data_IF_444820692936
#
_entry.id   IF_444820692936
#
_cell.length_a   1.000
_cell.length_b   1.000
_cell.length_c   1.000
_cell.angle_alpha   90.00
_cell.angle_beta   90.00
_cell.angle_gamma   90.00
#
_symmetry.space_group_name_H-M   'P 1'
#
loop_
_entity.id
_entity.type
_entity.pdbx_description
1 polymer ?
#
# COMPACT_ATOMS: atom_id res chain seq x y z
N UNK A 1 11.41 28.48 2.16
CA UNK A 1 11.22 27.19 1.70
C UNK A 1 9.93 26.27 1.87
N UNK A 2 10.16 25.18 0.72
CA UNK A 2 9.35 24.59 -0.15
C UNK A 2 8.83 23.54 1.44
N UNK A 3 7.49 23.16 1.95
CA UNK A 3 7.30 22.35 2.36
C UNK A 3 6.73 21.07 1.72
N UNK A 4 7.37 19.99 2.08
CA UNK A 4 6.63 18.71 0.87
C UNK A 4 5.08 18.59 1.75
N UNK A 5 3.70 18.62 1.03
CA UNK A 5 2.66 18.15 1.85
C UNK A 5 2.03 16.94 1.51
N UNK A 6 2.73 16.01 0.89
CA UNK A 6 2.40 14.52 0.61
C UNK A 6 2.92 14.24 0.10
N UNK A 7 2.64 12.55 -0.79
CA UNK A 7 3.49 11.81 -1.89
C UNK A 7 2.96 12.17 -2.76
N UNK A 8 3.09 12.29 -3.85
CA UNK A 8 2.50 12.19 -5.52
C UNK A 8 2.05 10.71 -5.66
N UNK A 9 3.46 9.96 -5.75
CA UNK A 9 3.01 8.41 -6.69
C UNK A 9 4.16 7.82 -6.32
N UNK A 10 3.82 6.46 -6.35
CA UNK A 10 4.86 5.71 -5.56
C UNK A 10 5.06 4.57 -6.80
N UNK A 11 6.34 3.94 -7.50
CA UNK A 11 6.52 3.16 -8.32
C UNK A 11 7.20 1.85 -8.08
N UNK A 12 6.26 0.97 -7.91
CA UNK A 12 6.52 -0.86 -7.80
C UNK A 12 6.80 -1.41 -8.72
N UNK A 13 8.05 -1.72 -8.79
CA UNK A 13 8.73 -2.99 -9.82
C UNK A 13 8.24 -4.28 -9.82
N UNK A 14 7.57 -5.00 -10.32
CA UNK A 14 6.80 -6.52 -9.89
C UNK A 14 7.28 -7.21 -11.12
N UNK A 15 7.56 -8.70 -10.90
CA UNK A 15 8.20 -9.65 -11.33
C UNK A 15 7.76 -10.07 -12.64
N UNK A 16 6.18 -10.15 -12.44
CA UNK A 16 5.40 -10.14 -13.03
C UNK A 16 3.86 -9.55 -13.27
N UNK A 17 3.54 -8.40 -14.59
CA UNK A 17 2.74 -7.84 -13.93
C UNK A 17 1.50 -7.81 -14.09
N UNK A 18 0.87 -8.86 -14.95
CA UNK A 18 0.05 -9.77 -14.83
C UNK A 18 -0.98 -10.18 -13.51
N UNK A 19 0.36 -11.16 -12.88
CA UNK A 19 0.08 -11.65 -11.86
C UNK A 19 0.08 -10.65 -10.91
N UNK A 20 0.75 -9.31 -10.30
CA UNK A 20 0.51 -8.30 -9.85
C UNK A 20 -0.71 -7.15 -10.05
N UNK A 21 -0.67 -7.36 -11.04
CA UNK A 21 -2.02 -6.52 -11.76
C UNK A 21 -3.38 -7.04 -10.83
N UNK A 22 -3.57 -8.78 -11.15
CA UNK A 22 -4.77 -8.90 -10.35
C UNK A 22 -4.67 -9.07 -8.68
N UNK A 23 -3.66 -9.25 -8.30
CA UNK A 23 -3.86 -8.78 -6.60
C UNK A 23 -4.16 -7.44 -6.24
N UNK A 24 -3.08 -6.34 -6.92
CA UNK A 24 -3.80 -5.28 -6.76
C UNK A 24 -5.27 -4.62 -7.47
N UNK A 25 -5.77 -5.29 -8.33
CA UNK A 25 -6.93 -4.93 -8.56
C UNK A 25 -7.66 -5.24 -7.08
N UNK A 26 -7.39 -6.15 -6.67
CA UNK A 26 -8.23 -6.95 -5.48
C UNK A 26 -8.10 -6.23 -4.11
N UNK A 27 -6.94 -5.86 -3.80
CA UNK A 27 -6.38 -4.29 -2.89
C UNK A 27 -6.57 -3.35 -2.97
N UNK A 28 -6.42 -3.04 -4.00
CA UNK A 28 -6.28 -1.42 -4.15
C UNK A 28 -7.15 -0.49 -4.75
N UNK A 29 -7.79 -1.54 -5.72
CA UNK A 29 -8.87 -0.80 -6.76
C UNK A 29 -10.32 -1.51 -5.75
N UNK A 30 -10.65 -2.80 -5.26
CA UNK A 30 -11.87 -3.47 -5.13
C UNK A 30 -11.91 -2.91 -3.16
N UNK A 31 -10.84 -3.02 -2.55
CA UNK A 31 -10.93 -2.66 -1.27
C UNK A 31 -10.42 -1.85 -1.06
N UNK A 32 -9.32 -1.05 -1.34
CA UNK A 32 -9.18 0.43 -0.87
C UNK A 32 -9.46 1.53 -1.60
N UNK A 33 -10.67 0.99 -2.59
CA UNK A 33 -11.20 2.17 -3.26
C UNK A 33 -10.74 2.72 -4.17
N UNK A 34 -9.44 2.42 -4.99
CA UNK A 34 -8.33 3.29 -5.82
C UNK A 34 -9.22 3.34 -6.82
N UNK A 35 -8.98 4.03 -7.82
CA UNK A 35 -9.42 4.16 -9.34
C UNK A 35 -8.02 3.45 -9.98
N UNK A 36 -8.31 3.20 -11.47
CA UNK A 36 -7.52 2.43 -12.34
C UNK A 36 -6.64 2.95 -13.20
N UNK A 37 -6.12 3.13 -14.20
CA UNK A 37 -6.18 3.36 -15.65
C UNK A 37 -4.73 2.77 -16.03
N UNK A 38 -4.29 2.64 -17.07
CA UNK A 38 -2.77 2.07 -18.00
C UNK A 38 -2.60 3.13 -19.04
N UNK A 39 -0.91 2.92 -18.72
CA UNK A 39 0.02 3.35 -19.62
C UNK A 39 0.81 2.49 -20.51
N UNK A 40 1.59 3.51 -21.95
CA UNK A 40 3.12 2.90 -21.50
C UNK A 40 3.68 3.69 -21.72
N UNK A 41 5.20 3.62 -20.98
CA UNK A 41 6.03 4.16 -20.99
C UNK A 41 7.30 3.61 -21.45
N UNK A 42 8.27 3.62 -22.32
CA UNK A 42 9.61 3.44 -22.38
C UNK A 42 9.35 2.31 -23.41
N UNK A 43 7.78 2.20 -24.15
CA UNK A 43 7.58 1.01 -24.84
C UNK A 43 7.10 -0.46 -23.58
N UNK A 44 7.34 -0.08 -22.78
CA UNK A 44 7.08 -1.08 -21.38
C UNK A 44 4.89 -0.69 -20.81
N UNK A 45 4.44 -1.46 -20.47
CA UNK A 45 3.01 -1.37 -19.92
C UNK A 45 3.29 -1.25 -18.31
N UNK A 46 2.24 -0.46 -18.14
CA UNK A 46 2.40 0.42 -16.93
C UNK A 46 0.86 -0.01 -16.37
N UNK A 47 0.53 -0.44 -14.97
CA UNK A 47 -0.76 0.51 -14.42
C UNK A 47 -0.38 1.34 -13.39
N UNK A 48 -1.35 1.87 -13.32
CA UNK A 48 -1.33 3.16 -12.34
C UNK A 48 -2.76 2.55 -11.25
N UNK A 49 -2.79 2.74 -9.93
CA UNK A 49 -3.95 3.12 -9.45
C UNK A 49 -3.64 4.48 -8.60
N UNK A 50 -5.16 5.12 -8.33
CA UNK A 50 -4.65 6.22 -7.65
C UNK A 50 -5.86 6.55 -7.47
N UNK A 51 -6.00 7.80 -6.00
CA UNK A 51 -6.82 8.68 -5.47
C UNK A 51 -6.99 9.74 -5.60
N UNK A 52 -7.43 10.79 -4.45
CA UNK A 52 -6.90 12.27 -4.58
C UNK A 52 -5.54 12.40 -3.78
N UNK A 53 -5.28 11.51 -3.15
CA UNK A 53 -3.73 11.60 -2.42
C UNK A 53 -2.80 11.40 -2.83
N UNK A 54 -2.83 10.22 -3.67
CA UNK A 54 -1.38 9.67 -4.57
C UNK A 54 -1.77 8.73 -5.45
N UNK A 55 -0.88 8.37 -6.24
CA UNK A 55 -0.81 7.57 -6.99
C UNK A 55 0.27 5.53 -6.92
N UNK A 56 -0.07 4.96 -7.13
CA UNK A 56 0.78 3.79 -6.99
C UNK A 56 0.80 3.10 -8.64
N UNK A 57 2.07 2.52 -8.63
CA UNK A 57 2.31 2.40 -9.92
C UNK A 57 2.55 0.91 -10.06
N UNK A 58 2.73 0.28 -10.43
CA UNK A 58 3.44 -0.90 -11.32
C UNK A 58 3.92 -1.03 -12.48
N UNK A 59 5.51 -1.28 -12.55
CA UNK A 59 6.06 -1.77 -13.77
C UNK A 59 6.62 -2.85 -13.62
N UNK A 60 6.92 -3.40 -14.97
CA UNK A 60 7.48 -4.87 -14.91
C UNK A 60 8.78 -4.61 -14.73
N UNK A 61 9.79 -5.87 -14.00
CA UNK A 61 10.59 -5.78 -14.25
C UNK A 61 11.94 -5.91 -15.28
N UNK A 62 12.72 -5.45 -15.51
CA UNK A 62 14.20 -5.98 -16.30
C UNK A 62 15.27 -6.79 -15.59
N UNK A 63 14.84 -6.91 -14.96
CA UNK A 63 15.87 -8.24 -13.87
C UNK A 63 15.30 -9.27 -13.54
N UNK A 64 15.90 -10.60 -13.44
CA UNK A 64 15.21 -11.74 -13.05
C UNK A 64 15.69 -11.75 -11.69
N UNK A 65 16.57 -11.15 -10.82
CA UNK A 65 16.98 -11.32 -9.53
C UNK A 65 15.77 -10.68 -8.84
N UNK A 66 15.29 -12.15 -7.82
CA UNK A 66 14.74 -12.01 -6.59
C UNK A 66 14.86 -10.47 -5.55
N UNK A 67 14.05 -10.16 -5.34
CA UNK A 67 14.09 -9.28 -4.01
C UNK A 67 14.65 -9.32 -3.13
N UNK A 68 15.39 -8.45 -1.92
CA UNK A 68 15.98 -9.22 -0.80
C UNK A 68 15.74 -7.96 0.22
N UNK A 69 14.87 -7.97 0.61
CA UNK A 69 14.30 -7.47 1.72
C UNK A 69 15.29 -6.73 3.05
N UNK A 70 16.09 -7.53 2.71
CA UNK A 70 17.15 -7.45 4.40
C UNK A 70 18.40 -6.38 3.21
N UNK A 71 17.98 -6.13 2.18
CA UNK A 71 19.36 -5.17 1.67
C UNK A 71 18.64 -3.28 1.76
N UNK A 72 19.60 -2.72 1.29
CA UNK A 72 19.39 -1.19 1.21
C UNK A 72 18.33 -1.21 0.33
N UNK A 73 16.83 -0.73 0.82
CA UNK A 73 15.77 -0.61 -0.17
C UNK A 73 14.62 -0.53 0.70
N UNK A 74 13.17 -0.27 0.02
CA UNK A 74 11.95 -0.30 -0.03
C UNK A 74 11.80 -1.41 1.64
N UNK A 75 11.86 -1.41 2.78
CA UNK A 75 11.11 -2.20 3.67
C UNK A 75 9.90 -2.47 3.71
N UNK A 76 9.07 -1.63 3.70
CA UNK A 76 7.41 -1.79 3.68
C UNK A 76 6.63 -0.35 3.11
N UNK A 77 5.43 -0.81 2.40
CA UNK A 77 4.42 0.25 2.32
C UNK A 77 3.22 0.36 3.30
N UNK A 78 2.99 1.57 3.70
CA UNK A 78 1.72 1.99 4.72
C UNK A 78 0.49 2.49 4.07
N UNK A 79 -0.78 1.89 3.86
CA UNK A 79 -1.86 2.35 3.51
C UNK A 79 -2.18 3.14 5.46
N UNK A 80 -2.75 4.42 4.99
CA UNK A 80 -3.38 5.26 6.14
C UNK A 80 -4.75 5.23 5.74
N UNK A 81 -5.75 4.34 6.53
CA UNK A 81 -7.37 4.26 6.32
C UNK A 81 -8.19 5.16 7.61
N UNK A 82 -9.19 5.64 8.00
CA UNK A 82 -9.73 7.23 8.67
C UNK A 82 -9.61 6.41 10.29
N UNK A 83 -10.09 5.52 10.26
CA UNK A 83 -10.53 4.70 11.28
C UNK A 83 -10.11 3.54 11.74
N UNK A 84 -10.39 3.16 13.04
CA UNK A 84 -9.86 1.33 13.51
C UNK A 84 -10.88 0.72 13.02
N UNK A 85 -12.21 0.99 12.45
CA UNK A 85 -13.13 0.36 12.12
C UNK A 85 -12.83 0.18 10.53
N UNK A 86 -12.38 0.78 9.75
CA UNK A 86 -11.85 0.58 8.74
C UNK A 86 -10.64 -0.54 8.76
N UNK A 87 -9.90 -0.05 9.61
CA UNK A 87 -8.49 -1.63 9.42
C UNK A 87 -9.58 -2.41 9.79
N UNK A 88 -10.00 -2.99 10.57
CA UNK A 88 -10.86 -4.09 10.89
C UNK A 88 -11.48 -4.25 9.64
N UNK A 89 -12.61 -3.17 8.60
CA UNK A 89 -13.19 -3.57 7.50
C UNK A 89 -12.15 -4.37 6.41
N UNK A 90 -11.38 -3.58 6.26
CA UNK A 90 -9.96 -3.80 4.88
C UNK A 90 -9.33 -5.36 5.54
N UNK A 91 -8.98 -5.52 6.40
CA UNK A 91 -8.84 -6.51 6.81
C UNK A 91 -9.45 -7.96 6.47
N UNK A 92 -10.75 -7.37 7.16
CA UNK A 92 -11.94 -9.30 6.90
C UNK A 92 -12.03 -8.88 5.18
N UNK A 93 -11.76 -7.85 4.35
CA UNK A 93 -11.91 -7.80 2.79
C UNK A 93 -11.09 -9.07 2.82
N UNK A 94 -10.10 -7.97 2.81
CA UNK A 94 -8.52 -8.85 2.05
C UNK A 94 -8.45 -10.63 2.54
N UNK A 95 -8.73 -11.05 3.58
CA UNK A 95 -9.24 -12.45 3.71
C UNK A 95 -10.02 -13.01 3.57
N UNK A 96 -11.62 -12.42 2.60
CA UNK A 96 -12.44 -12.79 2.71
C UNK A 96 -12.19 -13.14 0.88
N UNK A 97 -11.36 -12.27 0.51
CA UNK A 97 -10.70 -12.04 -1.13
C UNK A 97 -9.41 -13.08 -1.16
N UNK A 98 -9.67 -14.29 -0.08
CA UNK A 98 -8.29 -15.19 -0.08
C UNK A 98 -6.97 -14.55 -0.18
N UNK A 99 -6.60 -13.40 0.21
CA UNK A 99 -5.47 -12.84 0.68
C UNK A 99 -5.17 -13.36 1.95
N UNK A 100 -3.95 -13.36 2.22
CA UNK A 100 -3.34 -13.95 3.61
C UNK A 100 -2.95 -12.56 4.17
N UNK A 101 -3.76 -11.78 4.56
CA UNK A 101 -3.80 -10.64 5.56
C UNK A 101 -4.05 -10.96 7.50
N UNK A 102 -3.07 -10.37 8.35
CA UNK A 102 -3.78 -10.50 9.74
C UNK A 102 -4.59 -10.51 9.77
N UNK A 103 -5.40 -10.84 11.28
CA UNK A 103 -6.07 -9.84 11.81
C UNK A 103 -6.13 -8.71 12.21
N UNK A 104 -6.63 -7.72 12.19
CA UNK A 104 -6.58 -6.28 12.46
C UNK A 104 -6.14 -5.99 14.47
N UNK A 105 -5.28 -5.75 14.44
CA UNK A 105 -4.96 -5.84 16.42
C UNK A 105 -4.41 -4.48 16.51
N UNK A 106 -4.51 -3.53 17.89
CA UNK A 106 -3.52 -3.08 18.76
C UNK A 106 -2.10 -3.15 18.35
N UNK A 107 -1.12 -2.23 18.10
CA UNK A 107 0.42 -2.57 18.40
C UNK A 107 0.65 -1.20 19.37
N UNK A 108 0.20 -1.68 20.48
CA UNK A 108 0.65 -0.38 21.46
C UNK A 108 2.14 -0.18 21.57
N UNK A 109 3.33 -1.15 21.03
CA UNK A 109 4.33 -0.31 21.31
C UNK A 109 4.93 0.25 20.06
N UNK A 110 3.81 0.83 19.08
CA UNK A 110 4.38 1.38 18.16
C UNK A 110 3.46 3.44 18.53
N UNK A 111 2.24 3.27 19.00
CA UNK A 111 1.95 3.84 19.41
C UNK A 111 0.16 3.71 20.37
N UNK A 112 -0.15 4.76 21.38
CA UNK A 112 -1.43 3.64 22.14
C UNK A 112 -2.73 3.58 21.18
N UNK A 113 -3.27 4.03 20.06
CA UNK A 113 -4.02 3.69 19.06
C UNK A 113 -3.74 2.92 17.89
N UNK A 114 -2.09 2.32 17.40
CA UNK A 114 -1.83 1.65 15.99
C UNK A 114 -2.44 0.88 16.16
N UNK A 115 -3.38 0.54 15.14
CA UNK A 115 -4.49 -0.50 14.83
C UNK A 115 -4.02 -0.39 13.21
N UNK A 116 -3.19 -1.88 12.99
CA UNK A 116 -3.22 -2.44 11.60
C UNK A 116 -3.64 -3.63 11.35
N UNK A 117 -3.31 -3.89 9.94
CA UNK A 117 -3.33 -5.60 9.46
C UNK A 117 -2.06 -5.20 7.94
N UNK A 118 -1.38 -6.44 8.14
CA UNK A 118 -0.42 -6.78 7.45
C UNK A 118 -0.67 -8.13 6.30
N UNK A 119 -0.04 -7.57 5.30
CA UNK A 119 0.03 -8.81 4.58
C UNK A 119 1.17 -8.75 3.08
N UNK A 120 1.36 -9.39 2.34
CA UNK A 120 2.72 -9.35 1.27
C UNK A 120 1.79 -9.66 0.18
N UNK A 121 2.43 -8.73 -1.02
CA UNK A 121 2.52 -8.76 -2.35
C UNK A 121 2.85 -10.22 -3.16
N UNK A 122 2.27 -9.98 -4.33
CA UNK A 122 3.16 -12.19 -5.51
C UNK A 122 4.75 -11.84 -5.38
N UNK A 123 5.11 -10.88 -4.94
CA UNK A 123 6.53 -10.66 -5.00
C UNK A 123 7.18 -10.25 -3.36
N UNK A 124 6.23 -10.38 -2.39
CA UNK A 124 6.80 -10.73 -1.14
C UNK A 124 7.17 -9.10 -0.61
N UNK A 125 6.36 -8.39 -1.57
CA UNK A 125 6.65 -6.79 -0.86
C UNK A 125 5.83 -6.49 0.62
N UNK A 126 6.06 -6.34 1.42
CA UNK A 126 5.62 -6.55 2.76
C UNK A 126 4.97 -4.64 2.85
N UNK A 127 3.12 -5.21 3.22
CA UNK A 127 2.24 -3.78 2.96
C UNK A 127 1.57 -3.99 4.08
N UNK A 128 1.07 -2.99 4.55
CA UNK A 128 0.42 -2.29 5.75
C UNK A 128 -0.38 -2.01 5.62
N UNK A 129 -1.65 -1.68 6.72
CA UNK A 129 -3.20 -0.53 6.47
C UNK A 129 -3.28 -0.25 8.16
N UNK A 130 -2.88 0.88 8.56
CA UNK A 130 -3.31 1.42 9.57
C UNK A 130 -4.13 2.95 10.03
N UNK A 131 -4.53 3.23 10.57
CA UNK A 131 -5.65 3.90 11.16
C UNK A 131 -4.86 5.29 11.29
N UNK A 132 -5.84 6.38 11.11
CA UNK A 132 -5.57 7.95 11.46
C UNK A 132 -5.19 7.99 12.91
N UNK A 133 -3.95 8.24 13.44
CA UNK A 133 -4.07 8.25 15.19
C UNK A 133 -3.56 9.41 15.62
N UNK A 134 -4.29 9.53 16.51
CA UNK A 134 -4.37 10.87 17.20
C UNK A 134 -2.82 12.10 17.44
N UNK A 135 -1.78 11.12 17.04
CA UNK A 135 -0.50 11.94 17.38
C UNK A 135 -0.48 12.17 15.51
N UNK A 136 -0.72 11.65 14.61
CA UNK A 136 -0.60 12.36 13.23
C UNK A 136 -1.95 13.17 13.10
N UNK A 137 -2.87 13.15 13.66
CA UNK A 137 -4.15 14.77 13.65
C UNK A 137 -3.43 15.55 14.44
N UNK A 138 -2.68 15.84 15.54
CA UNK A 138 -2.21 16.51 16.44
C UNK A 138 -1.11 17.24 15.91
N UNK A 139 0.05 16.52 14.65
CA UNK A 139 0.45 16.86 14.06
C UNK A 139 0.42 17.81 12.67
N UNK A 140 -0.73 17.11 12.12
CA UNK A 140 -1.35 17.95 11.11
C UNK A 140 -1.69 19.42 11.58
N UNK A 141 -2.58 19.42 12.70
CA UNK A 141 -3.36 20.67 12.82
C UNK A 141 -2.61 21.22 13.98
N UNK A 142 -1.51 21.07 14.21
CA UNK A 142 -0.54 22.22 15.29
C UNK A 142 0.93 22.07 14.57
N UNK A 143 1.05 22.08 13.47
CA UNK A 143 2.35 22.14 13.07
C UNK A 143 2.65 23.85 12.97
#
# INVERSE_FOLDING_TARGET
MAEVIGIDHIYITVSDLQHSEAFYDQVVLEVLGFRKSKFTLGGEPHVQYFNRHFGYVLRPSRSSNKPDFAAPGLHHFCFRVESVADVVAVADQLRAAGIEASEAKLYSEYAPDYWATHFNDPDGIHLEVTNYRQERRDRHDNW
#
